data_IF_825983174370
#
_entry.id   IF_825983174370
#
_cell.length_a   1.000
_cell.length_b   1.000
_cell.length_c   1.000
_cell.angle_alpha   90.00
_cell.angle_beta   90.00
_cell.angle_gamma   90.00
#
_symmetry.space_group_name_H-M   'P 1'
#
loop_
_entity.id
_entity.type
_entity.pdbx_description
1 polymer ?
#
# COMPACT_ATOMS: atom_id res chain seq x y z
N UNK A 1 27.71 -22.54 -17.95
CA UNK A 1 27.86 -21.81 -17.28
C UNK A 1 26.54 -22.45 -16.66
N UNK A 2 27.00 -22.57 -15.34
CA UNK A 2 25.97 -23.02 -13.85
C UNK A 2 24.94 -21.43 -13.80
N UNK A 3 23.63 -21.18 -13.54
CA UNK A 3 22.83 -20.51 -13.22
C UNK A 3 23.20 -20.06 -11.96
N UNK A 4 23.27 -18.72 -11.60
CA UNK A 4 23.60 -18.96 -10.24
C UNK A 4 22.49 -18.50 -10.17
N UNK A 5 21.47 -19.31 -8.61
CA UNK A 5 20.15 -19.49 -8.27
C UNK A 5 20.39 -17.87 -7.38
N UNK A 6 19.98 -17.76 -7.85
CA UNK A 6 19.25 -16.24 -7.02
C UNK A 6 17.72 -16.52 -6.64
N UNK A 7 17.77 -16.78 -5.06
CA UNK A 7 16.83 -16.38 -4.22
C UNK A 7 16.77 -15.25 -3.27
N UNK A 8 15.53 -14.51 -3.29
CA UNK A 8 15.67 -13.49 -2.58
C UNK A 8 14.00 -13.77 -2.15
N UNK A 9 13.81 -12.89 -1.25
CA UNK A 9 11.81 -12.25 -0.67
C UNK A 9 11.79 -11.03 -1.07
N UNK A 10 10.78 -11.21 -1.66
CA UNK A 10 10.32 -9.60 -1.91
C UNK A 10 9.55 -8.93 -0.56
N UNK A 11 10.54 -8.63 0.30
CA UNK A 11 10.56 -8.26 2.07
C UNK A 11 9.88 -6.72 1.50
N UNK A 12 10.49 -5.84 1.11
CA UNK A 12 10.54 -4.36 0.91
C UNK A 12 8.65 -4.47 0.38
N UNK A 13 8.82 -5.09 -0.82
CA UNK A 13 7.37 -5.14 -1.06
C UNK A 13 6.15 -5.68 -0.01
N UNK A 14 6.30 -6.35 0.66
CA UNK A 14 5.86 -6.68 1.66
C UNK A 14 5.39 -5.59 3.01
N UNK A 15 6.59 -5.11 3.22
CA UNK A 15 6.04 -3.60 3.93
C UNK A 15 5.41 -3.01 3.11
N UNK A 16 5.30 -2.29 1.61
CA UNK A 16 4.58 -1.02 1.29
C UNK A 16 3.25 -1.62 1.10
N UNK A 17 2.94 -3.08 1.09
CA UNK A 17 1.40 -3.69 1.13
C UNK A 17 1.08 -3.59 2.78
N UNK A 18 1.71 -3.69 3.15
CA UNK A 18 1.54 -3.93 5.17
C UNK A 18 0.90 -2.23 5.83
N UNK A 19 1.62 -1.62 4.94
CA UNK A 19 1.46 0.22 5.37
C UNK A 19 0.39 0.23 4.78
N UNK A 20 0.09 0.28 3.16
CA UNK A 20 -0.89 0.71 2.12
C UNK A 20 -1.94 -0.01 3.11
N UNK A 21 -2.68 -1.48 3.10
CA UNK A 21 -3.52 -2.06 3.85
C UNK A 21 -3.67 -1.35 4.90
N UNK A 22 -2.81 -0.73 5.92
CA UNK A 22 -3.28 -0.25 7.19
C UNK A 22 -3.63 1.16 6.97
N UNK A 23 -3.24 1.66 5.98
CA UNK A 23 -3.57 2.84 5.45
C UNK A 23 -5.34 3.51 5.05
N UNK A 24 -5.17 2.31 3.96
CA UNK A 24 -6.70 2.32 2.54
C UNK A 24 -7.22 1.04 2.32
N UNK A 25 -6.76 -0.26 3.25
CA UNK A 25 -7.40 -1.39 2.91
C UNK A 25 -8.64 -1.43 3.49
N UNK A 26 -9.07 -0.62 4.56
CA UNK A 26 -10.52 -0.43 4.81
C UNK A 26 -10.44 1.22 4.44
N UNK A 27 -11.40 1.56 3.76
CA UNK A 27 -11.44 2.99 2.98
C UNK A 27 -12.07 4.21 4.32
N UNK A 28 -11.13 4.74 4.43
CA UNK A 28 -11.41 5.86 5.07
C UNK A 28 -12.82 7.03 4.55
N UNK A 29 -13.48 7.39 5.31
CA UNK A 29 -15.06 7.77 5.29
C UNK A 29 -14.61 9.75 5.19
N UNK A 30 -14.97 10.28 3.89
CA UNK A 30 -14.97 11.56 4.21
C UNK A 30 -16.05 12.18 4.20
N UNK A 31 -16.11 12.95 5.52
CA UNK A 31 -17.74 13.52 6.19
C UNK A 31 -17.58 15.41 5.39
N UNK A 32 -18.22 15.59 5.19
CA UNK A 32 -18.82 17.31 4.88
C UNK A 32 -20.23 18.03 5.41
N UNK A 33 -20.36 18.99 6.04
CA UNK A 33 -21.78 18.79 6.51
C UNK A 33 -22.37 19.75 5.24
N UNK A 34 -21.93 20.38 4.26
CA UNK A 34 -22.59 21.27 3.62
C UNK A 34 -22.11 20.52 2.32
N UNK A 35 -21.30 20.01 2.16
CA UNK A 35 -21.39 19.46 0.67
C UNK A 35 -21.17 18.06 0.45
N UNK A 36 -21.47 16.88 1.01
CA UNK A 36 -21.51 15.83 0.97
C UNK A 36 -21.77 15.08 0.02
N UNK A 37 -22.88 15.30 -0.89
CA UNK A 37 -23.21 15.42 -2.54
C UNK A 37 -21.94 15.39 -3.36
N UNK A 38 -21.08 16.09 -3.27
CA UNK A 38 -20.33 16.79 -4.19
C UNK A 38 -18.78 16.02 -3.98
N UNK A 39 -18.85 15.82 -2.61
CA UNK A 39 -17.43 15.05 -1.86
C UNK A 39 -17.89 13.57 -2.41
N UNK A 40 -19.06 12.82 -2.46
CA UNK A 40 -19.34 11.29 -2.84
C UNK A 40 -19.10 11.26 -4.62
N UNK A 41 -19.70 12.06 -5.10
CA UNK A 41 -19.57 12.47 -6.36
C UNK A 41 -18.01 12.42 -7.02
N UNK A 42 -17.37 13.41 -6.23
CA UNK A 42 -16.05 13.72 -6.35
C UNK A 42 -15.17 12.28 -6.26
N UNK A 43 -15.44 11.08 -4.98
CA UNK A 43 -14.58 9.78 -4.88
C UNK A 43 -14.65 9.50 -5.89
N UNK A 44 -16.53 8.99 -6.17
CA UNK A 44 -16.99 7.98 -7.48
C UNK A 44 -16.13 8.42 -8.50
N UNK A 45 -16.26 10.20 -8.99
CA UNK A 45 -15.86 10.15 -10.57
C UNK A 45 -14.35 10.01 -10.48
N UNK A 46 -13.33 9.97 -9.34
CA UNK A 46 -11.87 9.53 -9.80
C UNK A 46 -11.79 8.32 -9.08
N UNK A 47 -12.81 7.08 -8.60
CA UNK A 47 -12.06 6.20 -8.16
C UNK A 47 -11.04 6.48 -6.88
N UNK A 48 -11.29 7.22 -6.14
CA UNK A 48 -10.42 7.68 -5.01
C UNK A 48 -9.75 6.92 -3.87
N UNK A 49 -10.82 5.58 -3.29
CA UNK A 49 -10.26 4.88 -3.09
C UNK A 49 -9.19 3.66 -3.83
N UNK A 50 -9.05 3.51 -4.38
CA UNK A 50 -8.53 3.25 -5.40
C UNK A 50 -6.97 3.69 -5.46
N UNK A 51 -7.37 5.19 -5.89
CA UNK A 51 -6.26 6.03 -6.19
C UNK A 51 -5.50 6.20 -5.12
N UNK A 52 -6.05 6.41 -3.48
CA UNK A 52 -5.38 6.31 -2.68
C UNK A 52 -4.40 5.24 -2.16
N UNK A 53 -5.00 4.47 -2.60
CA UNK A 53 -4.10 2.99 -1.86
C UNK A 53 -3.04 3.00 -3.02
N UNK A 54 -3.28 3.08 -4.17
CA UNK A 54 -2.17 3.40 -4.95
C UNK A 54 -0.77 4.25 -4.49
N UNK A 55 -1.17 5.81 -4.19
CA UNK A 55 -0.98 6.64 -3.82
C UNK A 55 -0.04 5.88 -2.58
N UNK A 56 -0.90 5.25 -1.49
CA UNK A 56 0.16 4.58 -0.36
C UNK A 56 1.54 3.92 -0.72
N UNK A 57 1.06 3.18 -1.83
CA UNK A 57 2.48 2.12 -2.83
C UNK A 57 3.17 2.90 -3.12
N UNK A 58 2.75 3.68 -3.46
CA UNK A 58 3.80 4.89 -4.32
C UNK A 58 5.18 5.20 -3.14
N UNK A 59 4.35 6.32 -2.56
CA UNK A 59 4.80 7.28 -1.26
C UNK A 59 5.47 5.80 -0.25
N UNK A 60 5.08 4.74 -0.07
CA UNK A 60 6.41 4.03 0.97
C UNK A 60 7.32 2.99 -0.21
N UNK A 61 7.59 3.45 -1.60
CA UNK A 61 8.69 2.63 -2.03
C UNK A 61 9.11 4.06 -2.62
N UNK A 62 8.61 5.15 -2.81
CA UNK A 62 9.33 6.54 -3.73
C UNK A 62 9.41 8.10 -2.38
N UNK A 63 9.17 7.67 -1.35
CA UNK A 63 9.33 8.54 -0.54
C UNK A 63 8.30 9.75 -0.62
N UNK A 64 7.52 9.55 -1.76
CA UNK A 64 6.33 10.27 -1.97
C UNK A 64 5.32 10.09 -2.99
N UNK A 65 4.20 10.45 -2.95
CA UNK A 65 2.94 9.82 -3.80
C UNK A 65 2.47 11.87 -3.90
N UNK A 66 2.10 11.88 -5.64
CA UNK A 66 2.14 12.93 -6.19
C UNK A 66 0.53 12.29 -6.87
N UNK A 67 -0.29 13.88 -6.28
CA UNK A 67 -1.67 13.89 -7.24
C UNK A 67 -1.62 14.57 -8.06
N UNK A 68 -1.87 14.83 -9.12
CA UNK A 68 -2.48 15.97 -10.46
C UNK A 68 -4.10 16.16 -10.68
N UNK A 69 -4.20 17.58 -10.63
CA UNK A 69 -5.77 17.67 -10.82
C UNK A 69 -5.72 18.46 -12.27
N UNK A 70 -6.78 18.12 -12.76
CA UNK A 70 -7.14 18.70 -13.93
C UNK A 70 -8.70 18.67 -14.90
N UNK A 71 -8.99 19.46 -15.24
CA UNK A 71 -10.32 18.99 -16.01
C UNK A 71 -10.39 18.68 -17.06
N UNK A 72 -10.76 18.14 -17.78
CA UNK A 72 -11.61 16.72 -19.05
C UNK A 72 -12.69 17.75 -19.27
N UNK A 73 -12.71 18.30 -20.94
CA UNK A 73 -13.64 18.21 -21.43
C UNK A 73 -15.07 17.22 -21.29
N UNK A 74 -16.01 17.12 -21.13
CA UNK A 74 -17.21 16.29 -21.19
C UNK A 74 -17.01 15.55 -19.86
N UNK A 75 -16.11 15.82 -18.80
CA UNK A 75 -16.63 15.13 -17.53
C UNK A 75 -17.09 16.25 -16.56
N UNK A 76 -17.76 15.95 -15.53
CA UNK A 76 -18.58 16.73 -14.69
C UNK A 76 -17.48 16.90 -13.29
N UNK A 77 -16.82 16.52 -12.63
CA UNK A 77 -16.12 16.37 -11.82
C UNK A 77 -14.73 16.67 -12.39
N UNK A 78 -13.90 17.37 -11.17
CA UNK A 78 -12.14 17.69 -11.66
C UNK A 78 -11.41 15.83 -11.34
N UNK A 79 -10.29 15.69 -12.16
CA UNK A 79 -9.75 14.55 -12.24
C UNK A 79 -8.83 14.89 -11.78
N UNK A 80 -8.25 13.85 -10.69
CA UNK A 80 -7.47 13.64 -9.72
C UNK A 80 -6.99 12.25 -10.05
N UNK A 81 -5.74 12.59 -10.30
CA UNK A 81 -4.39 11.67 -10.95
C UNK A 81 -3.36 11.32 -10.15
N UNK A 82 -3.37 9.63 -9.69
CA UNK A 82 -1.61 9.64 -8.88
C UNK A 82 -0.70 9.45 -10.28
N UNK A 83 0.09 10.33 -10.42
CA UNK A 83 1.71 10.40 -10.89
C UNK A 83 2.83 9.52 -10.10
N UNK A 84 3.07 9.25 -11.47
CA UNK A 84 4.68 8.64 -10.78
C UNK A 84 5.29 9.40 -9.97
N UNK A 85 6.23 9.29 -8.09
CA UNK A 85 7.04 10.18 -8.06
C UNK A 85 8.01 10.31 -9.03
N UNK A 86 8.69 9.61 -10.03
CA UNK A 86 10.09 9.74 -10.63
C UNK A 86 9.61 10.73 -11.38
N UNK A 87 8.50 11.14 -12.35
CA UNK A 87 8.29 12.16 -13.49
C UNK A 87 8.23 13.69 -12.36
N UNK A 88 8.47 13.54 -11.13
CA UNK A 88 7.73 15.02 -10.34
C UNK A 88 9.21 15.63 -10.12
N UNK A 89 9.51 16.93 -10.24
CA UNK A 89 10.55 17.41 -9.69
C UNK A 89 9.96 18.67 -9.32
N UNK A 90 10.16 18.81 -8.10
CA UNK A 90 9.85 20.36 -7.41
C UNK A 90 10.72 21.40 -7.43
N UNK A 91 9.79 22.83 -7.61
CA UNK A 91 10.56 24.15 -7.73
C UNK A 91 10.74 24.93 -6.11
N UNK A 92 11.64 24.70 -6.01
CA UNK A 92 11.74 25.05 -4.70
C UNK A 92 12.18 26.48 -4.36
N UNK A 93 11.78 27.04 -3.21
CA UNK A 93 12.62 28.12 -2.68
C UNK A 93 14.25 28.22 -2.56
N UNK A 94 15.00 29.49 -3.37
CA UNK A 94 16.39 29.46 -3.41
C UNK A 94 17.36 29.70 -1.43
N UNK A 95 16.50 30.21 -1.07
CA UNK A 95 16.91 30.30 0.49
C UNK A 95 15.95 28.58 1.27
N UNK A 96 15.26 28.57 1.31
CA UNK A 96 14.54 27.03 1.76
C UNK A 96 13.94 26.28 0.65
N UNK A 97 14.62 25.07 0.53
CA UNK A 97 14.77 23.83 -0.46
C UNK A 97 13.57 22.98 0.18
N UNK A 98 13.10 22.85 1.43
CA UNK A 98 11.51 22.50 1.77
C UNK A 98 10.60 23.04 1.28
N UNK A 99 10.41 24.81 0.92
CA UNK A 99 9.34 25.65 0.61
C UNK A 99 9.44 25.33 -0.63
N UNK A 100 8.63 24.60 -1.15
CA UNK A 100 7.90 24.04 -2.88
C UNK A 100 7.02 25.49 -3.82
N UNK A 101 7.39 26.07 -4.19
CA UNK A 101 6.75 27.22 -5.23
C UNK A 101 6.07 27.18 -6.42
N UNK A 102 6.33 25.56 -6.66
CA UNK A 102 5.66 25.12 -8.06
C UNK A 102 6.24 23.61 -8.40
N UNK A 103 5.70 22.98 -9.23
CA UNK A 103 5.89 21.36 -9.68
C UNK A 103 6.07 21.35 -11.39
N UNK A 104 7.35 20.62 -11.53
CA UNK A 104 7.49 20.36 -12.95
C UNK A 104 7.52 18.83 -13.05
N UNK A 105 6.69 18.28 -14.02
CA UNK A 105 6.18 17.10 -14.23
C UNK A 105 6.88 16.93 -15.38
N UNK A 106 7.73 15.85 -15.70
CA UNK A 106 8.35 15.67 -16.84
C UNK A 106 8.65 14.65 -17.38
N UNK A 107 8.62 13.76 -18.84
CA UNK A 107 9.07 12.56 -19.11
C UNK A 107 8.98 12.22 -19.84
N UNK A 108 9.84 11.64 -21.03
CA UNK A 108 10.13 10.76 -22.15
C UNK A 108 9.63 10.64 -22.38
N UNK A 109 9.26 10.64 -23.91
CA UNK A 109 8.30 10.45 -25.08
C UNK A 109 9.13 9.80 -26.13
N UNK A 110 8.40 8.95 -27.31
CA UNK A 110 8.97 8.80 -28.41
C UNK A 110 8.50 8.44 -29.42
N UNK A 111 8.76 8.86 -30.62
CA UNK A 111 7.83 8.85 -32.17
C UNK A 111 9.11 8.29 -32.87
N UNK A 112 8.82 7.56 -33.69
CA UNK A 112 9.26 6.94 -35.03
C UNK A 112 9.09 7.85 -36.34
N UNK A 113 9.72 8.34 -36.85
CA UNK A 113 9.97 9.29 -37.76
C UNK A 113 10.17 8.51 -39.26
N UNK A 114 9.60 9.16 -39.99
CA UNK A 114 9.44 8.36 -41.84
C UNK A 114 10.92 7.71 -42.30
N UNK A 115 11.71 7.88 -41.47
CA UNK A 115 12.98 6.62 -41.81
C UNK A 115 13.55 5.13 -40.55
N UNK A 116 12.03 5.08 -40.33
CA UNK A 116 11.89 4.11 -38.82
C UNK A 116 13.05 4.36 -37.95
N UNK A 117 13.78 5.67 -37.76
CA UNK A 117 14.09 6.26 -36.75
C UNK A 117 13.39 6.17 -35.31
N UNK A 118 13.75 5.98 -34.14
CA UNK A 118 13.12 6.37 -32.80
C UNK A 118 13.72 7.91 -31.79
N UNK A 119 12.95 8.64 -32.55
CA UNK A 119 13.37 9.91 -31.68
C UNK A 119 12.80 10.52 -30.14
N UNK A 120 13.37 10.46 -29.54
CA UNK A 120 13.23 11.51 -28.00
C UNK A 120 12.28 12.25 -27.60
N UNK A 121 11.85 12.71 -27.03
CA UNK A 121 11.59 14.03 -26.69
C UNK A 121 10.98 14.25 -25.40
N UNK A 122 11.67 15.20 -24.32
CA UNK A 122 11.11 15.63 -23.15
C UNK A 122 9.74 16.19 -23.41
N UNK A 123 8.78 15.64 -22.56
CA UNK A 123 7.64 16.26 -22.34
C UNK A 123 7.51 16.89 -20.86
N UNK A 124 7.45 17.90 -20.96
CA UNK A 124 6.78 18.51 -19.26
C UNK A 124 6.04 19.65 -19.18
N UNK A 125 4.71 19.53 -18.17
CA UNK A 125 3.83 20.35 -17.38
C UNK A 125 4.27 20.63 -16.45
N UNK A 126 4.79 22.33 -15.93
CA UNK A 126 5.05 23.31 -14.99
C UNK A 126 3.69 23.66 -14.67
N UNK A 127 3.53 23.51 -13.28
CA UNK A 127 2.55 23.96 -12.54
C UNK A 127 2.83 24.87 -11.40
N UNK A 128 2.72 26.29 -12.00
CA UNK A 128 2.75 26.92 -11.06
C UNK A 128 1.29 27.89 -10.32
N UNK A 129 1.43 29.10 -9.41
CA UNK A 129 0.51 29.34 -8.92
C UNK A 129 -0.39 30.30 -10.12
N UNK A 130 -1.50 29.95 -10.02
CA UNK A 130 -2.31 30.35 -11.12
C UNK A 130 -2.29 30.05 -12.82
N UNK A 131 -1.34 29.51 -13.07
CA UNK A 131 -0.83 28.36 -14.31
C UNK A 131 -0.26 27.22 -14.50
N UNK A 132 -0.32 26.72 -15.45
CA UNK A 132 0.27 25.48 -16.44
C UNK A 132 1.28 25.99 -17.87
N UNK A 133 2.15 25.90 -17.42
CA UNK A 133 2.97 25.67 -18.88
C UNK A 133 3.34 24.15 -19.32
N UNK A 134 3.01 24.40 -20.73
CA UNK A 134 3.47 22.84 -21.31
C UNK A 134 4.76 23.40 -22.40
N UNK A 135 5.37 22.49 -22.33
CA UNK A 135 6.66 22.11 -23.29
C UNK A 135 7.04 20.97 -23.89
N UNK A 136 7.74 20.90 -24.77
CA UNK A 136 8.18 20.05 -25.20
C UNK A 136 9.41 20.09 -26.23
N UNK A 137 10.74 19.81 -26.17
CA UNK A 137 12.03 19.45 -26.27
C UNK A 137 12.16 17.87 -27.06
N UNK A 138 13.30 18.40 -28.29
CA UNK A 138 13.85 16.86 -29.05
C UNK A 138 14.98 17.24 -28.12
N UNK A 139 15.48 15.67 -27.93
CA UNK A 139 16.37 15.22 -27.44
C UNK A 139 17.72 14.48 -28.73
N UNK A 140 19.00 14.67 -27.95
CA UNK A 140 19.54 13.84 -28.34
C UNK A 140 19.97 12.53 -28.25
N UNK A 141 20.44 11.24 -29.02
CA UNK A 141 20.58 9.71 -28.74
C UNK A 141 21.14 9.81 -27.26
N UNK A 142 21.63 11.17 -26.73
CA UNK A 142 22.64 11.00 -25.08
C UNK A 142 21.88 11.75 -24.22
N UNK A 143 20.21 11.98 -24.77
CA UNK A 143 19.39 12.17 -23.89
C UNK A 143 19.39 14.04 -23.79
N UNK A 144 20.37 14.61 -24.37
CA UNK A 144 20.74 16.10 -23.83
C UNK A 144 19.70 17.25 -24.70
N UNK A 145 18.81 17.85 -24.13
CA UNK A 145 17.85 18.89 -24.81
C UNK A 145 18.43 19.36 -26.22
N UNK A 146 17.86 19.60 -27.10
CA UNK A 146 18.66 20.15 -28.46
C UNK A 146 17.99 21.61 -29.16
N UNK A 147 16.42 21.18 -29.26
CA UNK A 147 15.34 22.23 -29.77
C UNK A 147 13.84 22.20 -29.27
N UNK A 148 13.59 23.22 -29.05
CA UNK A 148 12.14 23.12 -28.81
C UNK A 148 11.12 22.80 -29.54
N UNK A 149 10.12 21.75 -29.66
CA UNK A 149 9.41 21.15 -30.31
C UNK A 149 8.13 21.35 -30.29
N UNK A 150 7.17 21.74 -31.21
CA UNK A 150 5.33 21.85 -31.08
C UNK A 150 5.19 20.74 -30.58
N UNK A 151 3.86 20.83 -29.54
CA UNK A 151 3.09 19.78 -28.81
C UNK A 151 2.29 19.22 -29.74
N UNK A 152 2.23 19.88 -31.22
CA UNK A 152 1.47 18.98 -31.84
C UNK A 152 2.17 17.96 -32.92
N UNK A 153 3.49 17.65 -32.49
CA UNK A 153 3.93 16.90 -32.50
C UNK A 153 3.38 14.83 -32.34
N UNK A 154 3.20 15.62 -31.15
CA UNK A 154 1.83 14.19 -30.36
C UNK A 154 0.52 14.63 -30.27
N UNK A 155 -0.22 15.56 -30.29
CA UNK A 155 -1.31 16.33 -29.99
C UNK A 155 -2.13 16.20 -31.32
N UNK A 156 -3.46 16.30 -31.51
CA UNK A 156 -4.08 16.90 -31.95
C UNK A 156 -5.85 17.09 -31.72
N UNK A 157 -5.88 17.96 -31.28
CA UNK A 157 -5.29 19.43 -31.35
C UNK A 157 -4.45 19.73 -30.43
N UNK A 158 -3.22 20.04 -30.67
CA UNK A 158 -2.25 20.53 -29.28
C UNK A 158 -2.68 21.67 -27.69
N UNK A 159 -2.06 20.44 -26.84
CA UNK A 159 -2.91 21.13 -25.86
C UNK A 159 -2.33 22.99 -25.74
N UNK A 160 -2.77 23.82 -24.78
CA UNK A 160 -2.64 25.11 -25.42
C UNK A 160 -1.07 25.38 -24.57
N UNK A 161 -0.30 25.90 -24.71
CA UNK A 161 1.42 26.11 -24.20
C UNK A 161 1.44 26.73 -23.10
N UNK A 162 0.35 27.64 -22.55
CA UNK A 162 0.42 28.31 -21.54
C UNK A 162 -1.30 28.07 -21.11
N UNK A 163 -1.42 28.10 -19.87
CA UNK A 163 -3.04 27.95 -19.71
C UNK A 163 -3.77 28.72 -18.09
N UNK A 164 -4.07 29.60 -17.89
CA UNK A 164 -4.34 29.95 -16.81
C UNK A 164 -5.29 29.15 -16.25
N UNK A 165 -5.28 28.66 -14.63
CA UNK A 165 -5.79 27.62 -14.11
C UNK A 165 -7.21 28.46 -13.31
N UNK A 166 -7.45 29.61 -13.23
CA UNK A 166 -8.07 30.35 -12.70
C UNK A 166 -8.44 30.07 -10.93
N UNK A 167 -6.91 29.28 -10.19
CA UNK A 167 -6.79 28.66 -9.07
C UNK A 167 -5.22 29.60 -8.57
N UNK A 168 -5.26 29.97 -7.05
CA UNK A 168 -4.11 30.57 -7.26
C UNK A 168 -2.83 29.81 -6.84
N UNK A 169 -3.13 28.42 -6.18
CA UNK A 169 -2.75 27.30 -6.05
C UNK A 169 -2.13 26.59 -7.17
N UNK A 170 -1.05 25.87 -7.47
CA UNK A 170 -0.39 24.77 -8.27
C UNK A 170 -1.35 23.34 -8.02
N UNK A 171 -2.00 23.20 -9.21
CA UNK A 171 -2.64 21.90 -9.25
C UNK A 171 -2.16 20.51 -8.86
N UNK A 172 -0.96 20.12 -7.70
CA UNK A 172 -0.88 18.99 -7.93
C UNK A 172 -0.34 18.94 -6.59
N UNK A 173 -0.22 18.06 -5.60
CA UNK A 173 -0.73 17.79 -4.13
C UNK A 173 0.30 16.91 -4.07
N UNK A 174 1.27 16.55 -3.37
CA UNK A 174 2.20 15.47 -2.60
C UNK A 174 1.93 15.18 -1.28
N UNK A 175 2.31 14.28 -1.35
CA UNK A 175 2.29 13.53 -0.08
C UNK A 175 3.51 12.74 0.44
N UNK A 176 4.71 13.64 1.14
CA UNK A 176 5.43 12.86 1.71
C UNK A 176 5.08 11.71 2.72
N UNK A 177 6.63 11.01 2.40
CA UNK A 177 6.58 9.59 3.48
C UNK A 177 6.85 9.99 4.53
N UNK A 178 8.42 10.47 4.76
CA UNK A 178 8.83 10.99 5.75
C UNK A 178 9.69 12.19 5.24
N UNK A 179 9.54 13.58 5.79
CA UNK A 179 9.79 14.74 5.22
C UNK A 179 11.39 14.92 5.72
N UNK A 180 12.34 15.22 5.58
CA UNK A 180 13.73 15.53 6.10
C UNK A 180 14.05 17.34 5.69
N UNK A 181 15.01 17.57 6.65
CA UNK A 181 15.11 18.87 6.86
C UNK A 181 15.85 19.82 5.45
N UNK A 182 16.40 19.02 4.67
CA UNK A 182 17.36 19.43 3.76
C UNK A 182 17.11 19.12 1.92
N UNK A 183 15.96 18.46 1.92
CA UNK A 183 15.23 17.77 0.86
C UNK A 183 14.04 17.93 0.58
N UNK A 184 13.74 18.69 -0.39
CA UNK A 184 12.15 18.54 -1.04
C UNK A 184 11.84 17.09 -0.90
N UNK A 185 11.93 16.24 -1.19
CA UNK A 185 11.75 14.98 -1.38
C UNK A 185 11.89 14.20 0.14
N UNK A 186 10.48 13.52 0.37
CA UNK A 186 10.45 12.30 1.27
C UNK A 186 11.64 10.82 1.30
N UNK A 187 11.79 10.27 2.36
CA UNK A 187 12.42 9.03 2.46
C UNK A 187 11.84 8.07 2.44
N UNK A 188 11.99 7.32 1.32
CA UNK A 188 11.58 6.00 1.63
C UNK A 188 11.24 5.06 2.98
N UNK A 189 10.12 4.14 2.83
CA UNK A 189 10.02 3.12 3.89
C UNK A 189 11.04 2.34 3.92
N UNK A 190 12.53 2.28 3.03
CA UNK A 190 14.12 1.54 3.09
C UNK A 190 14.98 1.84 2.91
N UNK A 191 14.93 3.31 3.01
CA UNK A 191 16.38 3.46 2.83
C UNK A 191 17.47 3.47 3.94
N UNK A 192 16.93 2.87 5.26
CA UNK A 192 17.45 2.66 6.68
C UNK A 192 17.48 1.10 6.59
N UNK A 193 17.28 0.63 5.78
CA UNK A 193 16.75 -1.00 5.54
C UNK A 193 18.06 -1.53 4.35
N UNK A 194 18.32 -1.15 3.43
CA UNK A 194 18.62 -1.04 2.34
C UNK A 194 20.05 -2.27 2.18
N UNK A 195 20.50 -2.07 3.06
CA UNK A 195 21.68 -2.93 3.20
C UNK A 195 21.28 -4.57 4.28
N UNK A 196 20.26 -4.73 4.53
CA UNK A 196 19.91 -5.51 5.60
C UNK A 196 19.39 -6.28 4.39
N UNK A 197 18.17 -5.87 3.49
CA UNK A 197 18.25 -6.64 2.28
C UNK A 197 18.81 -7.44 1.52
N UNK A 198 20.00 -6.63 0.84
CA UNK A 198 21.03 -7.01 0.44
C UNK A 198 21.43 -8.21 1.16
N UNK A 199 21.67 -8.48 2.43
CA UNK A 199 22.11 -9.54 3.27
C UNK A 199 21.17 -10.67 3.32
N UNK A 200 20.19 -10.71 3.78
CA UNK A 200 18.97 -11.29 3.99
C UNK A 200 19.51 -12.50 2.66
N UNK A 201 19.17 -11.56 1.46
CA UNK A 201 19.19 -12.20 -0.21
C UNK A 201 20.47 -12.70 -0.15
N UNK A 202 21.51 -12.58 -0.28
CA UNK A 202 22.53 -13.41 -0.21
C UNK A 202 22.82 -14.43 0.89
N UNK A 203 22.53 -14.44 2.02
CA UNK A 203 22.42 -15.44 2.85
C UNK A 203 21.88 -16.41 2.33
N UNK A 204 20.19 -16.47 2.40
CA UNK A 204 19.34 -17.08 1.47
C UNK A 204 20.02 -17.91 0.00
N UNK A 205 20.68 -17.19 -0.81
CA UNK A 205 21.44 -17.68 -1.94
C UNK A 205 22.07 -18.44 -1.82
N UNK A 206 23.19 -18.15 -0.68
CA UNK A 206 24.33 -19.31 0.17
C UNK A 206 23.46 -20.29 1.11
N UNK A 207 22.78 -20.06 1.33
CA UNK A 207 22.13 -21.71 1.59
C UNK A 207 21.52 -22.39 0.91
N UNK A 208 20.54 -21.60 -0.18
CA UNK A 208 20.40 -22.89 -1.20
C UNK A 208 21.30 -23.44 -2.13
N UNK A 209 22.61 -22.39 -2.84
CA UNK A 209 23.61 -23.45 -2.67
C UNK A 209 24.43 -24.29 -1.98
N UNK A 210 24.32 -24.11 -0.29
CA UNK A 210 24.64 -25.31 0.18
C UNK A 210 23.44 -26.60 0.35
N UNK A 211 22.51 -26.32 -0.12
CA UNK A 211 21.66 -27.35 -0.04
C UNK A 211 21.50 -27.87 -1.00
N UNK A 212 21.69 -27.40 -2.55
CA UNK A 212 22.08 -27.79 -3.48
C UNK A 212 22.82 -28.76 -3.72
N UNK A 213 24.23 -28.28 -3.00
CA UNK A 213 25.25 -29.31 -3.02
C UNK A 213 25.50 -30.44 -1.93
N UNK A 214 24.81 -30.06 -1.33
CA UNK A 214 24.45 -31.73 -0.02
C UNK A 214 23.33 -32.49 -0.64
N UNK A 215 22.54 -32.09 -2.01
CA UNK A 215 21.52 -33.16 -2.44
C UNK A 215 22.25 -33.56 -3.64
N UNK A 216 23.48 -33.36 -4.11
CA UNK A 216 24.04 -34.07 -4.75
C UNK A 216 25.50 -34.19 -3.99
N UNK A 217 26.03 -35.15 -2.92
CA UNK A 217 27.26 -34.38 -2.48
C UNK A 217 28.51 -36.04 -3.59
N UNK A 218 29.83 -35.09 -3.44
CA UNK A 218 30.60 -35.59 -4.15
C UNK A 218 31.29 -36.81 -3.21
N UNK A 219 30.97 -38.51 -4.45
CA UNK A 219 31.92 -39.40 -3.73
C UNK A 219 33.33 -39.44 -3.76
N UNK A 220 33.85 -40.41 -2.72
CA UNK A 220 34.91 -40.55 -2.52
C UNK A 220 35.29 -41.84 -2.74
N UNK A 221 36.04 -42.86 -2.79
CA UNK A 221 36.62 -43.88 -2.92
C UNK A 221 37.33 -45.21 -3.45
N UNK A 222 37.93 -46.34 -3.51
CA UNK A 222 38.78 -46.75 -3.94
C UNK A 222 38.35 -47.04 -5.69
N UNK A 223 40.07 -46.60 -6.01
CA UNK A 223 39.43 -46.38 -7.74
C UNK A 223 39.00 -47.91 -8.14
N UNK A 224 38.75 -48.87 -7.87
CA UNK A 224 38.46 -50.23 -8.06
C UNK A 224 36.56 -49.74 -8.25
N UNK A 225 36.00 -49.15 -7.93
CA UNK A 225 34.93 -48.48 -7.62
C UNK A 225 34.17 -47.65 -8.71
N UNK A 226 35.40 -47.29 -9.76
CA UNK A 226 34.75 -46.32 -10.86
C UNK A 226 34.93 -47.01 -12.07
N UNK A 227 34.27 -46.99 -13.42
CA UNK A 227 34.06 -47.71 -14.74
C UNK A 227 33.96 -46.60 -15.59
N UNK A 228 34.76 -46.84 -16.71
CA UNK A 228 34.51 -45.80 -17.55
C UNK A 228 33.80 -46.01 -18.73
N UNK A 229 32.58 -45.02 -18.55
CA UNK A 229 31.36 -45.05 -19.63
C UNK A 229 31.77 -45.12 -21.17
N UNK A 230 31.42 -46.33 -21.66
CA UNK A 230 31.96 -46.83 -22.92
C UNK A 230 31.90 -45.71 -24.43
N UNK A 231 30.59 -44.76 -24.02
CA UNK A 231 29.51 -43.80 -24.40
C UNK A 231 30.45 -42.40 -24.61
N UNK A 232 30.98 -42.68 -23.50
CA UNK A 232 31.30 -40.42 -23.08
C UNK A 232 32.72 -40.50 -22.69
N UNK A 233 33.30 -41.84 -21.90
CA UNK A 233 34.62 -41.63 -21.65
C UNK A 233 34.46 -41.32 -20.06
N UNK A 234 33.67 -40.74 -19.83
CA UNK A 234 33.75 -40.16 -18.36
C UNK A 234 34.06 -41.49 -17.35
N UNK A 235 34.18 -41.30 -16.06
CA UNK A 235 34.19 -42.05 -15.25
C UNK A 235 32.61 -42.04 -13.81
N UNK A 236 31.78 -43.40 -14.03
CA UNK A 236 31.10 -43.12 -13.70
C UNK A 236 31.06 -44.37 -12.36
N UNK A 237 30.35 -43.81 -11.19
CA UNK A 237 29.94 -45.04 -10.49
C UNK A 237 29.06 -46.25 -10.38
N UNK A 238 29.40 -46.71 -10.71
CA UNK A 238 28.19 -48.75 -11.04
C UNK A 238 27.38 -47.97 -9.69
N UNK A 239 25.88 -47.39 -9.92
CA UNK A 239 24.80 -47.71 -9.08
C UNK A 239 24.16 -49.13 -8.57
N UNK A 240 23.93 -49.02 -7.33
CA UNK A 240 23.73 -50.39 -7.02
C UNK A 240 24.46 -51.59 -6.33
N UNK A 241 25.36 -51.40 -6.85
CA UNK A 241 26.64 -52.78 -6.19
C UNK A 241 27.18 -52.91 -5.39
N UNK A 242 27.96 -53.65 -4.43
CA UNK A 242 28.34 -53.89 -3.69
C UNK A 242 29.95 -53.57 -4.18
N UNK A 243 30.77 -53.07 -3.25
CA UNK A 243 32.14 -52.16 -3.76
C UNK A 243 33.44 -53.43 -2.70
N UNK A 244 33.95 -53.82 -3.23
CA UNK A 244 34.66 -54.42 -2.29
C UNK A 244 35.75 -53.38 -1.90
N UNK A 245 36.25 -53.95 -0.99
CA UNK A 245 36.76 -52.50 -0.51
C UNK A 245 38.50 -53.09 -0.14
N UNK A 246 39.89 -53.24 -0.66
CA UNK A 246 40.70 -54.17 -0.28
C UNK A 246 41.03 -53.42 1.30
N UNK A 247 42.11 -54.27 2.03
CA UNK A 247 42.17 -54.29 3.28
C UNK A 247 43.32 -52.83 4.01
N UNK A 248 44.00 -52.20 2.26
CA UNK A 248 44.34 -51.38 2.86
C UNK A 248 43.52 -50.08 1.83
N UNK A 249 42.79 -49.82 1.53
CA UNK A 249 41.79 -48.82 1.02
C UNK A 249 40.61 -47.83 1.53
N UNK A 250 40.43 -46.92 1.66
CA UNK A 250 39.36 -46.37 2.38
C UNK A 250 38.09 -46.61 1.53
N UNK A 251 36.98 -47.14 2.62
CA UNK A 251 35.61 -47.46 2.55
C UNK A 251 35.15 -46.35 1.37
N UNK A 252 34.55 -46.63 0.60
CA UNK A 252 33.19 -45.62 -0.35
C UNK A 252 32.72 -44.63 0.73
N UNK A 253 32.63 -43.50 0.85
CA UNK A 253 31.88 -42.63 1.40
C UNK A 253 31.30 -41.14 0.63
N UNK A 254 30.48 -40.61 1.20
CA UNK A 254 30.28 -39.14 0.46
C UNK A 254 30.98 -38.22 1.24
N UNK A 255 31.63 -37.00 0.54
CA UNK A 255 32.19 -35.88 1.07
C UNK A 255 31.24 -35.47 1.67
N UNK A 256 30.54 -35.43 2.91
CA UNK A 256 29.72 -34.41 3.40
C UNK A 256 31.08 -33.37 4.37
N UNK A 257 29.98 -32.11 3.96
CA UNK A 257 30.85 -31.15 4.50
C UNK A 257 29.85 -30.41 6.08
N UNK A 258 30.00 -30.46 6.86
CA UNK A 258 29.42 -29.54 8.18
C UNK A 258 29.09 -28.49 7.89
N UNK A 259 27.84 -27.84 7.50
CA UNK A 259 27.65 -26.19 7.03
C UNK A 259 27.65 -25.73 8.12
N UNK A 260 27.24 -26.27 9.24
CA UNK A 260 26.68 -24.99 10.39
C UNK A 260 25.64 -24.65 10.08
N UNK A 261 24.65 -25.22 9.42
CA UNK A 261 23.28 -24.48 8.80
C UNK A 261 22.49 -23.48 9.84
N UNK A 262 22.73 -24.05 10.97
CA UNK A 262 21.73 -23.58 12.54
C UNK A 262 22.65 -22.20 12.56
N UNK A 263 24.07 -22.09 12.53
CA UNK A 263 24.64 -20.72 12.41
C UNK A 263 24.14 -19.47 11.64
N UNK A 264 23.86 -19.94 10.54
CA UNK A 264 23.39 -19.32 9.01
C UNK A 264 22.02 -18.83 9.51
N UNK A 265 20.85 -20.16 9.92
CA UNK A 265 20.02 -19.47 9.89
C UNK A 265 18.83 -18.68 11.49
N UNK A 266 20.36 -19.12 12.65
CA UNK A 266 20.54 -17.61 13.50
C UNK A 266 21.05 -16.63 12.59
N UNK A 267 21.59 -16.58 12.12
CA UNK A 267 22.38 -15.04 11.52
C UNK A 267 21.19 -14.61 10.77
N UNK A 268 20.18 -15.43 10.08
CA UNK A 268 19.28 -14.74 9.18
C UNK A 268 18.18 -14.18 10.05
N UNK A 269 18.05 -14.79 11.26
CA UNK A 269 17.07 -14.70 12.90
C UNK A 269 17.29 -12.87 12.65
N UNK A 270 18.66 -12.75 12.90
CA UNK A 270 19.74 -11.43 13.31
C UNK A 270 18.67 -10.11 12.26
N UNK A 271 19.30 -10.64 11.46
CA UNK A 271 18.92 -9.95 10.43
C UNK A 271 17.58 -9.61 10.33
N UNK A 272 16.48 -10.79 10.25
CA UNK A 272 15.06 -10.36 9.93
C UNK A 272 14.77 -9.08 11.08
N UNK A 273 15.25 -9.29 12.47
CA UNK A 273 14.85 -8.91 13.71
C UNK A 273 15.24 -6.98 13.19
N UNK A 274 16.25 -7.09 12.78
CA UNK A 274 17.22 -6.01 12.53
C UNK A 274 15.73 -5.19 11.29
N UNK A 275 15.74 -5.91 10.41
CA UNK A 275 14.91 -5.39 9.55
C UNK A 275 13.08 -5.08 9.81
N UNK A 276 12.60 -5.22 10.66
CA UNK A 276 12.09 -5.66 11.78
C UNK A 276 11.71 -4.30 12.45
N UNK A 277 12.92 -3.52 12.76
CA UNK A 277 13.48 -2.41 13.65
C UNK A 277 13.33 -1.39 12.52
N UNK A 278 14.22 -1.69 11.59
CA UNK A 278 14.42 -0.29 10.29
C UNK A 278 13.39 0.01 10.00
N UNK A 279 12.02 -0.90 10.02
CA UNK A 279 10.74 -0.58 8.87
C UNK A 279 9.93 -0.64 9.98
N UNK A 280 9.83 -0.33 11.35
CA UNK A 280 8.85 -0.16 12.31
C UNK A 280 7.70 -0.86 12.08
N UNK A 281 8.28 -2.73 11.31
CA UNK A 281 7.64 -3.80 11.79
C UNK A 281 7.77 -4.58 12.43
N UNK A 282 6.70 -5.86 12.52
CA UNK A 282 7.23 -7.21 13.45
C UNK A 282 6.79 -8.42 12.71
N UNK A 283 7.15 -9.34 13.55
CA UNK A 283 6.93 -10.69 12.59
C UNK A 283 4.97 -10.42 12.90
N UNK A 284 4.76 -10.27 14.00
CA UNK A 284 3.01 -10.49 14.01
C UNK A 284 2.32 -9.53 12.71
N UNK A 285 3.01 -8.23 12.29
CA UNK A 285 1.90 -7.48 11.26
C UNK A 285 2.26 -8.43 9.91
N UNK A 286 3.10 -9.68 10.15
CA UNK A 286 3.25 -10.76 8.32
C UNK A 286 2.86 -11.57 8.36
N UNK A 287 1.69 -11.76 10.11
CA UNK A 287 1.02 -13.15 10.30
C UNK A 287 2.13 -14.48 10.11
N UNK A 288 3.14 -13.85 11.62
CA UNK A 288 4.39 -15.27 11.77
C UNK A 288 4.60 -15.18 12.99
N UNK A 289 2.88 -15.34 13.20
CA UNK A 289 3.16 -15.30 14.85
C UNK A 289 3.34 -17.20 15.24
N UNK A 290 4.20 -17.34 16.05
CA UNK A 290 4.27 -19.10 16.65
C UNK A 290 2.83 -19.60 16.70
N UNK A 291 2.60 -21.01 16.28
CA UNK A 291 1.55 -21.54 16.36
C UNK A 291 1.04 -21.69 17.55
N UNK A 292 -0.31 -21.09 18.17
CA UNK A 292 -1.02 -21.81 19.67
C UNK A 292 -1.91 -21.01 20.17
N UNK A 293 -2.03 -19.76 19.92
CA UNK A 293 -3.28 -18.71 20.45
C UNK A 293 -3.71 -17.54 19.28
N UNK A 294 -5.10 -17.70 18.71
CA UNK A 294 -5.55 -16.61 18.33
C UNK A 294 -5.18 -15.23 19.01
N UNK A 295 -4.54 -14.11 19.16
CA UNK A 295 -4.57 -13.27 19.89
C UNK A 295 -5.50 -12.34 20.17
N UNK A 296 -6.59 -11.77 21.21
CA UNK A 296 -7.78 -10.83 21.04
C UNK A 296 -7.26 -10.08 20.50
N UNK A 297 -8.39 -9.07 20.17
CA UNK A 297 -7.94 -7.69 19.08
C UNK A 297 -7.25 -6.66 19.88
N UNK A 298 -7.18 -6.89 21.66
CA UNK A 298 -6.88 -5.81 22.47
C UNK A 298 -5.37 -6.50 22.49
N UNK A 299 -4.99 -8.00 22.15
CA UNK A 299 -3.46 -8.03 22.39
C UNK A 299 -2.77 -7.93 20.70
N UNK A 300 -3.49 -8.23 19.74
CA UNK A 300 -2.96 -7.74 18.49
C UNK A 300 -2.49 -6.09 18.34
N UNK A 301 -3.74 -5.37 18.63
CA UNK A 301 -3.11 -4.08 18.81
C UNK A 301 -1.64 -3.57 19.61
N UNK A 302 -1.69 -4.44 20.70
CA UNK A 302 -0.14 -4.32 21.51
C UNK A 302 0.79 -5.01 20.57
N UNK A 303 0.86 -5.57 20.29
CA UNK A 303 1.91 -6.63 18.95
C UNK A 303 2.11 -5.68 17.85
N UNK A 304 0.50 -4.77 17.13
CA UNK A 304 0.96 -4.23 16.67
C UNK A 304 1.01 -2.34 16.71
N UNK A 305 1.85 -2.55 17.98
CA UNK A 305 1.78 -0.92 18.29
C UNK A 305 2.98 0.07 17.02
N UNK A 306 4.30 -0.54 16.94
CA UNK A 306 5.00 0.20 16.17
C UNK A 306 4.30 0.54 14.39
N UNK A 307 3.85 -0.96 14.17
CA UNK A 307 2.92 -0.79 12.40
C UNK A 307 2.40 0.24 12.56
N UNK A 308 1.02 0.21 13.75
CA UNK A 308 0.20 1.26 13.66
C UNK A 308 0.82 2.71 14.14
N UNK A 309 1.50 2.87 14.83
CA UNK A 309 2.54 4.29 14.90
C UNK A 309 3.32 4.60 13.75
N UNK A 310 3.55 4.00 12.84
CA UNK A 310 3.91 4.39 12.04
C UNK A 310 3.20 4.75 11.00
N UNK A 311 1.66 3.83 10.47
CA UNK A 311 0.57 4.50 9.77
C UNK A 311 0.20 5.58 10.50
N UNK A 312 -0.25 5.93 11.54
CA UNK A 312 -1.03 7.21 11.95
C UNK A 312 0.40 8.35 11.89
N UNK A 313 1.72 8.43 11.75
CA UNK A 313 2.91 9.50 11.53
C UNK A 313 2.12 9.59 9.53
N UNK A 314 2.00 8.49 8.84
CA UNK A 314 1.85 8.32 7.34
C UNK A 314 0.04 9.56 7.13
N UNK A 315 -0.88 9.18 7.94
CA UNK A 315 -1.54 9.46 8.26
C UNK A 315 -1.73 11.17 8.08
N UNK A 316 -0.88 11.31 9.22
CA UNK A 316 -1.34 13.34 9.02
C UNK A 316 -0.71 13.90 8.07
N UNK A 317 0.60 13.28 6.85
CA UNK A 317 0.76 13.66 5.62
C UNK A 317 -0.51 13.58 4.30
N UNK A 318 -1.22 12.66 4.81
CA UNK A 318 -2.54 12.17 3.88
C UNK A 318 -3.46 12.78 4.38
N UNK A 319 -3.77 12.84 5.32
CA UNK A 319 -5.24 14.12 5.70
C UNK A 319 -5.14 16.02 5.17
N UNK A 320 -3.61 15.98 5.56
CA UNK A 320 -3.53 17.76 5.02
C UNK A 320 -3.84 17.69 3.39
N UNK A 321 -3.03 16.39 2.87
CA UNK A 321 -3.11 16.71 1.12
C UNK A 321 -4.37 16.17 0.78
N UNK A 322 -5.18 14.97 1.34
CA UNK A 322 -6.31 15.20 0.71
C UNK A 322 -7.46 16.23 0.97
N UNK A 323 -7.33 16.40 1.82
CA UNK A 323 -7.97 17.85 2.17
C UNK A 323 -8.08 18.84 1.49
N UNK A 324 -6.59 19.46 1.14
CA UNK A 324 -6.08 20.17 0.11
C UNK A 324 -6.50 19.57 -1.35
N UNK A 325 -6.25 18.14 -1.61
CA UNK A 325 -6.74 17.79 -3.19
C UNK A 325 -8.13 18.10 -3.16
N UNK A 326 -9.25 17.91 -2.56
CA UNK A 326 -10.57 18.49 -2.37
C UNK A 326 -10.98 19.69 -2.88
N UNK A 327 -10.19 19.93 -1.97
CA UNK A 327 -10.36 22.02 -2.10
C UNK A 327 -9.98 22.88 -3.45
N UNK A 328 -9.28 21.94 -3.60
CA UNK A 328 -8.30 22.90 -4.81
C UNK A 328 -9.52 22.20 -6.23
N UNK A 329 -9.51 21.00 -5.87
CA UNK A 329 -10.45 20.42 -6.81
C UNK A 329 -12.05 21.30 -6.87
N UNK A 330 -12.72 21.72 -5.91
CA UNK A 330 -13.42 22.49 -5.71
C UNK A 330 -13.09 24.16 -6.33
N UNK A 331 -11.87 24.36 -6.26
CA UNK A 331 -11.60 25.80 -6.55
C UNK A 331 -11.52 25.38 -7.63
N UNK A 332 -10.64 24.81 -8.49
CA UNK A 332 -10.67 24.42 -10.22
C UNK A 332 -11.99 24.54 -10.75
N UNK A 333 -13.24 23.70 -10.26
CA UNK A 333 -14.69 23.36 -10.30
C UNK A 333 -15.12 25.21 -11.10
N UNK A 334 -14.88 25.83 -9.38
CA UNK A 334 -15.53 27.10 -9.47
C UNK A 334 -15.13 28.43 -10.50
N UNK A 335 -13.81 28.30 -10.69
CA UNK A 335 -12.90 28.92 -11.71
C UNK A 335 -13.21 28.42 -12.84
N UNK A 336 -13.82 27.34 -13.53
CA UNK A 336 -14.23 27.30 -14.76
C UNK A 336 -15.66 27.34 -14.98
N UNK A 337 -16.61 27.98 -13.92
CA UNK A 337 -18.06 28.10 -14.21
C UNK A 337 -18.64 27.23 -13.99
N UNK A 338 -18.60 25.62 -12.96
CA UNK A 338 -19.79 24.99 -12.75
C UNK A 338 -20.31 25.21 -11.48
N UNK A 339 -21.31 25.10 -11.56
CA UNK A 339 -22.09 25.49 -10.21
C UNK A 339 -22.71 25.11 -8.94
N UNK A 340 -22.58 23.57 -9.28
CA UNK A 340 -23.33 22.70 -8.27
C UNK A 340 -21.61 22.34 -7.24
N UNK A 341 -20.75 23.30 -6.98
CA UNK A 341 -19.30 23.65 -6.14
C UNK A 341 -19.39 24.02 -5.22
N UNK A 342 -18.66 23.49 -3.78
CA UNK A 342 -19.02 24.32 -2.43
C UNK A 342 -18.26 25.16 -2.90
N UNK A 343 -18.64 26.40 -2.32
CA UNK A 343 -17.94 27.94 -1.63
C UNK A 343 -16.67 27.70 -0.96
N UNK A 344 -16.72 26.63 0.23
CA UNK A 344 -16.01 26.34 1.07
C UNK A 344 -16.42 24.90 1.63
N UNK A 345 -15.19 23.87 1.70
CA UNK A 345 -15.34 22.68 2.00
C UNK A 345 -14.86 22.28 3.06
N UNK A 346 -15.76 22.48 4.54
CA UNK A 346 -15.46 21.76 5.56
C UNK A 346 -15.08 20.06 5.44
N UNK A 347 -14.02 19.62 5.07
CA UNK A 347 -13.99 18.17 4.86
C UNK A 347 -13.29 17.56 6.03
N UNK A 348 -13.70 16.55 6.89
CA UNK A 348 -13.43 15.80 7.80
C UNK A 348 -12.81 14.32 7.39
N UNK A 349 -11.53 13.79 7.39
CA UNK A 349 -11.64 12.41 7.15
C UNK A 349 -11.61 11.47 8.29
N UNK A 350 -12.40 10.49 8.80
CA UNK A 350 -12.30 9.71 9.39
C UNK A 350 -12.09 8.13 9.12
N UNK A 351 -10.68 8.42 9.76
CA UNK A 351 -9.50 6.79 9.41
C UNK A 351 -10.38 5.70 10.17
N UNK A 352 -10.21 4.96 9.75
CA UNK A 352 -10.29 3.48 10.33
C UNK A 352 -8.76 3.03 10.70
N UNK A 353 -8.87 2.04 12.14
CA UNK A 353 -7.16 1.55 11.96
C UNK A 353 -6.48 0.30 11.17
N UNK A 354 -7.48 0.19 10.56
CA UNK A 354 -7.10 -0.76 9.24
C UNK A 354 -6.84 -2.25 10.18
N UNK A 355 -7.62 -2.57 11.14
CA UNK A 355 -7.77 -4.07 11.96
C UNK A 355 -9.16 -4.48 11.83
N UNK A 356 -8.78 -5.36 11.49
CA UNK A 356 -10.13 -6.60 11.60
C UNK A 356 -10.83 -6.10 13.06
N UNK A 357 -11.98 -5.70 13.29
CA UNK A 357 -13.04 -5.58 14.20
C UNK A 357 -13.88 -6.90 14.47
N UNK A 358 -13.13 -7.31 15.48
CA UNK A 358 -14.21 -8.18 16.26
C UNK A 358 -15.71 -7.74 16.49
N UNK A 359 -16.62 -8.09 15.80
CA UNK A 359 -18.29 -7.74 15.80
C UNK A 359 -18.11 -7.72 16.79
N UNK A 360 -18.38 -8.79 17.91
CA UNK A 360 -18.75 -8.86 18.63
C UNK A 360 -18.46 -7.75 20.10
N UNK A 361 -16.82 -7.47 20.05
CA UNK A 361 -16.11 -6.84 20.80
C UNK A 361 -16.84 -5.44 20.47
N UNK A 362 -16.86 -4.87 19.30
CA UNK A 362 -17.65 -3.79 18.53
C UNK A 362 -19.54 -3.76 19.31
N UNK A 363 -19.79 -5.14 19.33
CA UNK A 363 -21.36 -4.94 20.12
C UNK A 363 -21.41 -4.90 21.48
N UNK A 364 -20.26 -5.25 21.90
CA UNK A 364 -20.24 -5.14 23.70
C UNK A 364 -20.06 -3.53 23.84
N UNK A 365 -18.93 -3.09 23.22
CA UNK A 365 -18.57 -1.26 23.09
C UNK A 365 -19.93 -0.78 23.10
N UNK A 366 -20.62 -0.87 22.09
CA UNK A 366 -21.73 0.14 21.49
C UNK A 366 -22.89 -0.30 23.02
N UNK A 367 -23.11 -1.52 23.35
CA UNK A 367 -23.86 -1.66 24.56
C UNK A 367 -23.45 -0.67 25.82
N UNK A 368 -22.04 -0.97 25.51
CA UNK A 368 -22.16 -0.24 27.37
C UNK A 368 -22.40 1.51 26.62
N UNK A 369 -21.81 1.48 25.36
CA UNK A 369 -22.01 3.29 25.44
C UNK A 369 -23.47 3.57 25.22
N UNK A 370 -24.17 2.79 24.60
CA UNK A 370 -25.78 3.26 24.51
C UNK A 370 -26.58 2.47 25.96
N UNK A 371 -26.16 2.08 26.95
CA UNK A 371 -27.28 1.21 28.43
C UNK A 371 -26.45 2.44 29.38
N UNK A 372 -27.31 2.33 30.63
CA UNK A 372 -26.99 2.54 31.55
C UNK A 372 -26.79 5.01 31.46
N UNK A 373 -26.03 4.86 32.49
CA UNK A 373 -25.50 7.05 31.25
C UNK A 373 -25.07 6.73 30.12
N UNK A 374 -25.72 6.84 29.26
CA UNK A 374 -25.82 6.78 27.80
C UNK A 374 -24.60 7.74 27.47
N UNK A 375 -23.44 7.63 27.07
CA UNK A 375 -22.17 8.33 26.01
C UNK A 375 -22.46 8.62 24.45
N UNK A 376 -23.43 7.55 23.93
CA UNK A 376 -23.43 7.78 22.14
C UNK A 376 -25.52 7.34 22.55
N UNK A 377 -25.86 7.54 21.24
CA UNK A 377 -27.71 7.61 20.86
C UNK A 377 -27.40 6.34 20.27
N UNK A 378 -28.40 5.29 20.56
CA UNK A 378 -28.90 4.18 19.71
C UNK A 378 -28.60 4.38 18.20
N UNK A 379 -29.22 5.63 17.32
CA UNK A 379 -28.34 5.93 15.93
C UNK A 379 -27.88 5.79 15.48
N UNK A 380 -26.29 6.62 16.70
CA UNK A 380 -25.09 6.66 16.33
C UNK A 380 -24.35 4.95 16.37
N UNK A 381 -24.96 4.56 17.39
CA UNK A 381 -24.80 2.77 17.24
C UNK A 381 -24.75 2.14 16.39
N UNK A 382 -26.36 2.19 16.12
CA UNK A 382 -26.47 1.57 14.63
C UNK A 382 -25.12 2.05 13.42
N UNK A 383 -25.25 3.46 13.52
CA UNK A 383 -24.64 3.66 12.01
C UNK A 383 -23.13 3.40 11.96
N UNK A 384 -22.39 3.11 13.41
CA UNK A 384 -21.09 2.79 13.04
C UNK A 384 -21.18 1.17 13.29
N UNK A 385 -21.76 0.20 13.37
CA UNK A 385 -22.04 -0.99 13.56
C UNK A 385 -22.44 -1.87 12.79
N UNK A 386 -23.50 -1.13 11.83
CA UNK A 386 -24.25 -1.49 9.99
C UNK A 386 -23.67 -0.70 9.16
N UNK A 387 -24.07 0.51 9.65
CA UNK A 387 -23.49 1.75 8.27
C UNK A 387 -24.85 2.03 7.56
N UNK A 388 -24.89 2.53 6.14
CA UNK A 388 -26.03 2.48 5.74
C UNK A 388 -26.16 3.56 5.71
N UNK A 389 -27.66 4.14 4.64
CA UNK A 389 -28.26 5.44 4.18
C UNK A 389 -28.70 5.96 5.40
N UNK A 390 -29.33 6.97 5.68
CA UNK A 390 -30.09 8.06 6.81
C UNK A 390 -31.56 6.98 6.76
N UNK A 391 -32.10 6.57 6.05
CA UNK A 391 -33.18 6.18 5.41
C UNK A 391 -33.09 4.46 6.35
N UNK A 392 -31.91 3.65 6.12
CA UNK A 392 -31.76 2.57 6.61
C UNK A 392 -31.58 2.66 8.39
N UNK A 393 -31.08 3.11 8.67
CA UNK A 393 -31.37 3.59 10.08
C UNK A 393 -32.42 4.23 10.83
N UNK A 394 -33.45 5.10 9.87
CA UNK A 394 -34.52 5.19 10.55
C UNK A 394 -35.41 3.95 10.21
N UNK A 395 -35.44 2.79 9.19
CA UNK A 395 -35.90 2.01 9.48
C UNK A 395 -35.68 0.84 10.57
N UNK A 396 -34.61 0.76 10.93
CA UNK A 396 -33.72 0.08 12.10
C UNK A 396 -34.59 0.74 13.11
N UNK A 397 -34.38 1.73 13.78
CA UNK A 397 -35.05 2.55 15.03
C UNK A 397 -36.38 2.59 14.86
N UNK A 398 -37.12 2.51 13.37
CA UNK A 398 -38.63 2.10 13.82
C UNK A 398 -39.11 0.15 14.04
N UNK A 399 -38.05 -0.31 13.78
CA UNK A 399 -38.70 -1.62 13.99
C UNK A 399 -38.15 -1.87 15.61
N UNK A 400 -36.59 -1.44 16.26
CA UNK A 400 -36.46 -1.90 17.55
C UNK A 400 -37.53 -0.98 17.93
N UNK A 401 -37.98 0.04 18.49
CA UNK A 401 -39.39 1.04 18.87
C UNK A 401 -40.09 -0.04 18.87
N UNK A 402 -40.38 -0.71 17.73
CA UNK A 402 -42.28 -1.56 17.40
C UNK A 402 -41.75 -2.51 18.36
N UNK A 403 -40.67 -3.30 18.05
CA UNK A 403 -40.16 -4.55 19.14
C UNK A 403 -40.05 -3.93 20.98
N UNK A 404 -39.48 -3.41 21.06
CA UNK A 404 -39.86 -2.45 22.55
C UNK A 404 -41.84 -2.88 22.85
N UNK A 405 -42.38 -1.84 22.04
CA UNK A 405 -44.03 -2.12 22.01
C UNK A 405 -44.68 -3.28 22.62
N UNK A 406 -43.83 -4.41 21.89
CA UNK A 406 -44.71 -5.66 21.83
C UNK A 406 -43.77 -6.32 22.84
N UNK A 407 -42.58 -5.69 23.51
CA UNK A 407 -42.27 -6.51 24.74
C UNK A 407 -43.02 -5.87 26.06
N UNK A 408 -43.54 -4.43 25.85
CA UNK A 408 -44.36 -3.94 26.92
C UNK A 408 -46.07 -4.78 27.10
N UNK A 409 -46.35 -5.69 26.22
CA UNK A 409 -47.63 -5.64 26.19
C UNK A 409 -48.22 -6.80 27.61
N UNK A 410 -49.07 -6.38 28.60
CA UNK A 410 -48.79 -7.20 29.70
C UNK A 410 -49.41 -8.56 29.43
N UNK A 411 -48.37 -9.19 30.64
CA UNK A 411 -48.68 -10.60 30.45
C UNK A 411 -50.17 -11.34 30.84
N UNK A 412 -50.90 -11.42 29.58
CA UNK A 412 -52.03 -11.92 29.86
C UNK A 412 -52.42 -12.82 31.20
N UNK A 413 -52.62 -12.52 32.09
CA UNK A 413 -52.83 -13.64 33.27
C UNK A 413 -54.09 -14.67 32.86
N UNK A 414 -53.66 -15.90 32.35
CA UNK A 414 -54.37 -17.17 32.65
C UNK A 414 -55.42 -17.02 33.71
N UNK A 415 -56.37 -16.86 33.90
CA UNK A 415 -57.77 -16.79 34.74
C UNK A 415 -57.88 -18.44 34.76
N UNK A 416 -57.54 -19.40 35.87
CA UNK A 416 -57.54 -20.64 36.27
C UNK A 416 -59.09 -20.46 36.17
N UNK A 417 -59.45 -21.29 34.97
CA UNK A 417 -61.02 -21.78 34.92
C UNK A 417 -61.24 -22.66 36.46
N UNK A 418 -61.95 -22.94 37.46
CA UNK A 418 -62.11 -23.69 38.09
C UNK A 418 -62.73 -24.67 37.77
N UNK A 419 -62.70 -26.28 37.81
CA UNK A 419 -63.57 -27.26 37.74
C UNK A 419 -63.49 -27.46 38.80
N UNK A 420 -65.12 -27.08 38.87
CA UNK A 420 -65.98 -27.34 40.41
C UNK A 420 -65.96 -28.64 40.81
N UNK A 421 -65.35 -29.08 41.90
CA UNK A 421 -65.72 -30.49 42.19
C UNK A 421 -67.26 -31.00 42.74
N UNK A 422 -67.57 -32.38 41.94
CA UNK A 422 -69.22 -32.52 42.35
C UNK A 422 -68.34 -33.91 43.05
N UNK A 423 -68.68 -33.85 44.71
CA UNK A 423 -68.67 -34.78 45.55
C UNK A 423 -70.14 -35.97 44.98
N UNK A 424 -69.56 -37.52 45.02
CA UNK A 424 -70.24 -38.31 45.97
C UNK A 424 -69.13 -39.53 46.09
#
# INVERSE_FOLDING_TARGET
MRATLELAINFPGAVSKLFSDLLFGETPRYVSIDAQEWVDDFIAANGLHRANYRAALAQSYRGEAVYKLRLVEGRERAVAEVIPASIWFPVTDPDNVTEILGHVLAWVKTKENGDGKVVKYLRAEIHLPGSIHQRLWRLSEDGIIQERADLGTFYSPPPPEDQETGVEEPLVVVVPNLEVDDSPFGLDDYSEADTLFHQLDLRLAQIAKVLDRHTDPNMYGPVSALEQDPATGEWVVRAGRYFPVAENEPPPGYLVWDAKLEANFRFIEHIMQGLYIATDTNAAAFSLLESGSVPSGAALKRLLIRPLARTNRKRLYFDVALRRLFALAAQLERANGRRDVPGDLDLHIEWKDGLPEDPREAAEIEQIRTGGKATSSVRSAIRRLDGGSEESIEAELAEIAADEARGEMPAVTLTTFGFGQTEE
#
